data_IF_464026083693
#
_entry.id   IF_464026083693
#
_cell.length_a   1.000
_cell.length_b   1.000
_cell.length_c   1.000
_cell.angle_alpha   90.00
_cell.angle_beta   90.00
_cell.angle_gamma   90.00
#
_symmetry.space_group_name_H-M   'P 1'
#
loop_
_entity.id
_entity.type
_entity.pdbx_description
1 polymer ?
#
# COMPACT_ATOMS: atom_id res chain seq x y z
N UNK A 1 8.48 -18.47 -34.36
CA UNK A 1 9.85 -17.55 -33.99
C UNK A 1 8.80 -16.45 -34.58
N UNK A 2 8.63 -15.66 -33.31
CA UNK A 2 7.81 -14.03 -33.87
C UNK A 2 8.23 -12.52 -34.78
N UNK A 3 8.93 -13.41 -35.24
CA UNK A 3 10.05 -12.35 -36.09
C UNK A 3 10.63 -11.03 -35.36
N UNK A 4 11.40 -10.07 -36.05
CA UNK A 4 11.74 -9.02 -35.68
C UNK A 4 10.91 -7.89 -35.00
N UNK A 5 11.20 -7.19 -33.99
CA UNK A 5 10.32 -5.99 -33.17
C UNK A 5 11.09 -4.53 -33.74
N UNK A 6 10.35 -3.50 -33.99
CA UNK A 6 11.18 -2.03 -34.14
C UNK A 6 10.08 -1.22 -32.85
N UNK A 7 11.30 -0.75 -32.62
CA UNK A 7 10.74 -0.23 -31.07
C UNK A 7 10.08 1.64 -31.38
N UNK A 8 10.46 1.77 -32.42
CA UNK A 8 11.03 3.68 -32.97
C UNK A 8 9.41 4.17 -32.59
N UNK A 9 8.08 3.15 -32.39
CA UNK A 9 6.96 3.76 -31.57
C UNK A 9 6.39 3.54 -30.24
N UNK A 10 8.04 3.24 -29.84
CA UNK A 10 7.20 2.01 -28.25
C UNK A 10 7.36 3.83 -27.38
N UNK A 11 6.06 3.75 -26.40
CA UNK A 11 6.29 4.50 -25.54
C UNK A 11 7.39 4.10 -24.23
N UNK A 12 8.16 5.31 -24.15
CA UNK A 12 9.25 4.78 -22.84
C UNK A 12 8.45 5.54 -21.29
N UNK A 13 8.49 4.93 -20.45
CA UNK A 13 8.30 5.65 -19.30
C UNK A 13 9.58 5.49 -18.19
N UNK A 14 10.22 6.38 -17.86
CA UNK A 14 11.22 6.11 -17.28
C UNK A 14 10.84 6.73 -15.41
N UNK A 15 11.04 6.28 -14.77
CA UNK A 15 10.62 6.66 -13.18
C UNK A 15 11.72 6.43 -11.65
N UNK A 16 12.18 7.47 -11.17
CA UNK A 16 13.42 7.37 -10.78
C UNK A 16 13.22 8.12 -9.18
N UNK A 17 13.70 8.04 -7.88
CA UNK A 17 13.60 8.84 -7.26
C UNK A 17 14.43 10.18 -6.97
N UNK A 18 15.61 10.17 -8.22
CA UNK A 18 16.67 11.07 -8.28
C UNK A 18 17.70 11.79 -7.11
N UNK A 19 17.26 10.87 -5.63
CA UNK A 19 17.74 11.61 -4.92
C UNK A 19 19.12 12.39 -4.54
N UNK A 20 20.44 11.38 -5.76
CA UNK A 20 21.29 11.78 -5.19
C UNK A 20 21.86 11.69 -6.71
N UNK A 21 20.93 12.07 -7.71
CA UNK A 21 22.09 11.95 -9.21
C UNK A 21 20.36 13.29 -9.81
N UNK A 22 20.54 14.01 -10.66
CA UNK A 22 19.36 14.65 -11.49
C UNK A 22 19.45 14.11 -12.77
N UNK A 23 17.73 14.51 -13.15
CA UNK A 23 17.63 14.03 -14.83
C UNK A 23 18.52 15.23 -15.71
N UNK A 24 19.11 16.04 -15.18
CA UNK A 24 20.48 16.68 -16.34
C UNK A 24 21.87 15.52 -16.08
N UNK A 25 22.00 15.03 -15.25
CA UNK A 25 23.54 13.82 -15.36
C UNK A 25 22.80 13.01 -16.30
N UNK A 26 22.16 12.21 -16.53
CA UNK A 26 22.01 11.78 -18.01
C UNK A 26 22.68 12.27 -19.05
N UNK A 27 22.96 11.20 -20.44
CA UNK A 27 23.70 11.12 -21.32
C UNK A 27 22.53 12.34 -22.18
N UNK A 28 23.06 13.13 -22.70
CA UNK A 28 22.35 14.03 -23.63
C UNK A 28 21.79 13.22 -24.63
N UNK A 29 21.77 12.51 -25.07
CA UNK A 29 20.90 11.30 -26.23
C UNK A 29 19.64 11.47 -25.47
N UNK A 30 19.64 10.71 -24.48
CA UNK A 30 18.67 10.30 -23.45
C UNK A 30 17.92 11.20 -23.21
N UNK A 31 18.20 12.69 -22.52
CA UNK A 31 17.42 13.67 -22.09
C UNK A 31 16.58 14.05 -23.23
N UNK A 32 17.27 14.02 -24.57
CA UNK A 32 16.53 14.65 -25.30
C UNK A 32 15.15 13.54 -26.26
N UNK A 33 15.47 12.57 -25.61
CA UNK A 33 14.27 11.05 -25.79
C UNK A 33 13.10 11.56 -24.54
N UNK A 34 13.21 12.54 -23.65
CA UNK A 34 12.80 12.15 -22.40
C UNK A 34 12.37 13.75 -22.29
N UNK A 35 11.65 13.69 -23.53
CA UNK A 35 10.17 15.22 -23.36
C UNK A 35 9.88 15.74 -22.44
N UNK A 36 9.04 14.69 -22.50
CA UNK A 36 7.91 15.24 -21.11
C UNK A 36 8.22 14.85 -19.91
N UNK A 37 8.36 15.45 -18.86
CA UNK A 37 8.62 15.23 -17.05
C UNK A 37 7.44 15.85 -16.26
N UNK A 38 7.28 15.01 -15.44
CA UNK A 38 6.13 15.37 -14.34
C UNK A 38 6.99 14.66 -13.24
N UNK A 39 6.71 15.76 -11.89
CA UNK A 39 7.39 15.03 -10.89
C UNK A 39 6.07 14.54 -9.90
N UNK A 40 5.88 13.87 -8.83
CA UNK A 40 4.44 13.27 -7.99
C UNK A 40 4.84 13.50 -6.99
N UNK A 41 3.85 14.58 -6.07
CA UNK A 41 3.96 14.83 -4.91
C UNK A 41 3.83 13.55 -4.09
N UNK A 42 4.69 13.73 -2.64
CA UNK A 42 4.82 12.77 -1.53
C UNK A 42 3.09 12.72 -1.14
N UNK A 43 2.69 11.34 -0.86
CA UNK A 43 1.54 11.12 -0.55
C UNK A 43 1.42 11.61 0.89
N UNK A 44 0.39 11.84 1.28
CA UNK A 44 -0.59 12.60 3.12
C UNK A 44 -1.30 10.87 3.37
N UNK A 45 -1.37 11.42 4.88
CA UNK A 45 -2.26 10.66 5.30
C UNK A 45 -3.57 10.38 4.69
N UNK A 46 -4.01 11.31 4.28
CA UNK A 46 -5.54 11.50 3.44
C UNK A 46 -5.46 10.98 2.04
N UNK A 47 -4.53 10.81 1.48
CA UNK A 47 -4.48 10.15 0.18
C UNK A 47 -4.26 8.56 0.92
N UNK A 48 -3.61 8.08 1.99
CA UNK A 48 -3.75 6.38 2.21
C UNK A 48 -4.97 6.24 2.13
N UNK A 49 -5.72 6.97 3.12
CA UNK A 49 -7.18 6.51 3.21
C UNK A 49 -7.92 6.37 1.86
N UNK A 50 -7.89 7.71 0.60
CA UNK A 50 -8.03 7.46 -0.35
C UNK A 50 -7.87 6.09 -0.66
N UNK A 51 -6.87 5.83 -0.87
CA UNK A 51 -6.25 4.54 -1.52
C UNK A 51 -7.09 3.63 -1.27
N UNK A 52 -7.22 3.23 0.61
CA UNK A 52 -7.97 2.22 1.01
C UNK A 52 -9.82 2.08 0.56
N UNK A 53 -9.90 3.33 0.23
CA UNK A 53 -11.32 3.39 -0.66
C UNK A 53 -11.94 3.91 -1.84
N UNK A 54 -11.35 4.57 -2.61
CA UNK A 54 -12.02 4.97 -3.51
C UNK A 54 -11.59 4.11 -4.65
N UNK A 55 -10.52 3.43 -5.12
CA UNK A 55 -10.06 2.73 -6.17
C UNK A 55 -10.94 1.64 -5.92
N UNK A 56 -11.56 0.85 -7.37
CA UNK A 56 -11.75 0.02 -7.76
C UNK A 56 -11.73 -1.42 -7.17
N UNK A 57 -10.11 -1.44 -6.85
CA UNK A 57 -9.73 -2.47 -6.39
C UNK A 57 -9.51 -1.99 -5.13
N UNK A 58 -9.78 -1.67 -4.38
CA UNK A 58 -9.21 -0.92 -3.05
C UNK A 58 -8.55 -2.01 -2.44
N UNK A 59 -8.10 -2.38 -1.66
CA UNK A 59 -7.09 -3.39 -0.36
C UNK A 59 -8.39 -3.68 0.86
N UNK A 60 -9.30 -2.62 0.94
CA UNK A 60 -10.48 -2.99 2.18
C UNK A 60 -11.25 -4.06 1.45
N UNK A 61 -11.73 -3.61 -0.03
CA UNK A 61 -12.10 -4.41 -0.97
C UNK A 61 -12.45 -5.39 -1.42
N UNK A 62 -10.74 -5.65 -1.71
CA UNK A 62 -10.07 -6.95 -1.81
C UNK A 62 -10.62 -7.78 -1.04
N UNK A 63 -9.68 -7.50 0.85
CA UNK A 63 -9.85 -8.44 1.79
C UNK A 63 -11.43 -9.01 1.92
N UNK A 64 -12.29 -7.79 1.91
CA UNK A 64 -14.03 -8.11 2.53
C UNK A 64 -14.33 -9.11 1.21
N UNK A 65 -14.02 -8.83 -0.15
CA UNK A 65 -13.74 -9.95 -1.16
C UNK A 65 -13.55 -11.64 -0.54
N UNK A 66 -12.28 -11.54 -0.52
CA UNK A 66 -11.59 -12.43 -0.02
C UNK A 66 -11.88 -13.35 1.11
N UNK A 67 -12.65 -12.48 1.86
CA UNK A 67 -12.84 -13.27 3.17
C UNK A 67 -13.77 -13.57 3.09
N UNK A 68 -14.61 -13.14 2.19
CA UNK A 68 -16.32 -13.72 1.96
C UNK A 68 -16.34 -14.98 1.22
N UNK A 69 -15.40 -15.43 0.53
CA UNK A 69 -15.40 -16.49 -0.19
C UNK A 69 -15.10 -18.10 1.38
N UNK A 70 -14.70 -17.37 2.35
CA UNK A 70 -14.44 -17.90 3.48
C UNK A 70 -15.67 -18.23 4.54
N UNK A 71 -16.84 -17.22 3.78
CA UNK A 71 -18.05 -17.07 4.67
C UNK A 71 -18.14 -16.03 6.07
N UNK A 72 -16.83 -15.19 6.01
CA UNK A 72 -16.59 -13.96 6.69
C UNK A 72 -16.88 -13.26 6.26
N UNK A 73 -18.21 -12.14 6.83
CA UNK A 73 -18.61 -10.90 6.50
C UNK A 73 -17.96 -9.84 7.52
N UNK A 74 -16.62 -9.58 6.11
CA UNK A 74 -15.64 -8.13 7.03
C UNK A 74 -16.50 -7.03 6.94
N UNK A 75 -16.49 -6.04 7.78
CA UNK A 75 -16.89 -4.52 7.22
C UNK A 75 -16.04 -3.59 7.78
N UNK A 76 -14.88 -2.24 7.07
CA UNK A 76 -14.08 -1.09 7.86
C UNK A 76 -15.16 -0.12 7.90
N UNK A 77 -15.05 0.31 9.37
CA UNK A 77 -15.50 1.72 9.29
C UNK A 77 -15.06 2.30 8.98
N UNK A 78 -15.24 3.85 8.56
CA UNK A 78 -14.46 4.89 8.21
C UNK A 78 -13.78 5.69 9.03
N UNK A 79 -13.79 5.31 10.50
CA UNK A 79 -12.80 5.84 11.17
C UNK A 79 -11.73 4.40 11.65
N UNK A 80 -11.96 3.27 11.44
CA UNK A 80 -11.30 1.56 11.35
C UNK A 80 -9.95 2.45 10.03
N UNK A 81 -10.48 2.91 8.87
CA UNK A 81 -10.02 2.76 7.47
C UNK A 81 -8.92 4.40 7.79
N UNK A 82 -9.39 5.28 8.37
CA UNK A 82 -8.44 6.04 8.80
C UNK A 82 -7.53 6.14 9.68
N UNK A 83 -8.19 5.55 10.85
CA UNK A 83 -6.97 4.94 11.74
C UNK A 83 -5.88 4.12 10.93
N UNK A 84 -5.66 3.00 10.10
CA UNK A 84 -4.99 2.18 9.35
C UNK A 84 -3.84 3.24 8.59
N UNK A 85 -4.46 4.63 8.02
CA UNK A 85 -4.16 5.20 6.88
C UNK A 85 -3.10 6.02 7.82
N UNK A 86 -3.41 6.95 9.50
CA UNK A 86 -2.29 7.13 10.25
C UNK A 86 -1.75 6.42 10.81
N UNK A 87 -1.57 5.12 10.88
CA UNK A 87 -0.72 3.79 11.37
C UNK A 87 0.34 4.02 10.44
N UNK A 88 -0.15 3.84 9.47
CA UNK A 88 0.64 3.37 7.99
C UNK A 88 1.82 4.88 8.03
N UNK A 89 0.71 5.95 7.62
CA UNK A 89 2.09 7.04 8.04
C UNK A 89 2.59 7.53 9.28
N UNK A 90 2.84 7.00 9.67
CA UNK A 90 3.10 7.43 11.28
C UNK A 90 4.35 6.37 11.12
N UNK A 91 4.27 5.03 10.65
CA UNK A 91 5.27 3.80 10.40
C UNK A 91 6.31 4.56 9.34
N UNK A 92 5.72 4.96 8.36
CA UNK A 92 6.81 5.41 7.25
C UNK A 92 7.50 7.01 7.83
N UNK A 93 7.00 7.28 8.59
CA UNK A 93 7.37 8.38 9.57
C UNK A 93 8.71 8.17 10.47
N UNK A 94 8.45 7.00 11.41
CA UNK A 94 9.61 6.62 12.20
C UNK A 94 10.40 5.45 11.71
N UNK A 95 10.41 4.93 10.29
CA UNK A 95 11.39 4.34 9.49
C UNK A 95 11.39 4.34 8.50
N UNK A 96 12.17 3.47 7.12
CA UNK A 96 12.20 3.85 5.70
C UNK A 96 10.55 3.78 5.31
N UNK A 97 10.26 5.11 4.46
CA UNK A 97 9.29 5.82 3.65
C UNK A 97 8.96 4.82 2.61
N UNK A 98 8.32 3.93 2.64
CA UNK A 98 8.05 2.96 1.46
C UNK A 98 6.92 3.06 0.60
N UNK A 99 5.90 4.33 1.23
CA UNK A 99 4.49 4.77 0.82
C UNK A 99 3.68 4.33 0.93
N UNK A 100 2.70 4.07 0.01
CA UNK A 100 1.36 3.01 0.15
C UNK A 100 1.78 1.52 0.16
N UNK A 101 2.45 1.32 -0.02
CA UNK A 101 3.11 -0.30 -0.41
C UNK A 101 3.06 -0.44 1.28
N UNK A 102 3.35 0.24 2.29
CA UNK A 102 2.92 -0.10 3.80
C UNK A 102 1.87 -0.50 4.67
N UNK A 103 0.89 -0.04 3.51
CA UNK A 103 -0.67 -0.85 3.67
C UNK A 103 -0.80 -2.07 3.42
N UNK A 104 -0.07 -2.64 2.58
CA UNK A 104 -0.39 -4.17 2.51
C UNK A 104 -0.10 -5.03 3.84
N UNK A 105 1.51 -4.53 4.24
CA UNK A 105 2.04 -4.89 5.38
C UNK A 105 0.69 -4.73 6.78
N UNK A 106 0.89 -3.90 6.70
CA UNK A 106 -0.21 -3.23 7.91
C UNK A 106 -1.59 -4.22 8.09
N UNK A 107 -2.27 -4.15 6.25
CA UNK A 107 -3.48 -4.93 6.26
C UNK A 107 -3.48 -6.47 6.80
N UNK A 108 -2.22 -7.13 6.72
CA UNK A 108 -1.90 -8.84 6.32
C UNK A 108 -1.85 -8.58 8.08
N UNK A 109 -1.64 -7.61 8.87
CA UNK A 109 -0.94 -7.68 10.14
C UNK A 109 -2.66 -7.82 11.06
N UNK A 110 -2.91 -7.00 10.59
CA UNK A 110 -4.20 -6.36 11.70
C UNK A 110 -5.48 -7.53 10.79
N UNK A 111 -5.65 -8.38 9.99
CA UNK A 111 -6.46 -9.35 9.58
C UNK A 111 -5.94 -10.65 10.08
N UNK A 112 -4.08 -11.09 10.75
CA UNK A 112 -3.84 -12.22 10.26
C UNK A 112 -4.80 -13.12 11.72
N UNK A 113 -5.38 -12.91 12.43
CA UNK A 113 -6.43 -14.13 12.95
C UNK A 113 -7.62 -14.27 12.47
N UNK A 114 -7.80 -13.14 12.04
CA UNK A 114 -8.98 -13.52 11.12
C UNK A 114 -8.88 -14.34 10.13
N UNK A 115 -8.06 -13.98 9.47
CA UNK A 115 -7.95 -14.84 8.37
C UNK A 115 -7.74 -16.34 8.37
N UNK A 116 -6.72 -16.74 9.76
CA UNK A 116 -5.94 -17.71 10.40
C UNK A 116 -7.58 -18.90 10.93
N UNK A 117 -8.71 -18.20 11.45
CA UNK A 117 -9.39 -19.04 11.79
C UNK A 117 -10.90 -18.94 11.20
N UNK A 118 -11.00 -18.04 9.90
CA UNK A 118 -11.94 -18.29 8.68
C UNK A 118 -12.39 -19.71 8.37
N UNK A 119 -11.34 -20.35 8.54
CA UNK A 119 -12.02 -21.93 7.57
C UNK A 119 -12.72 -22.61 8.66
N UNK A 120 -12.43 -22.22 9.97
CA UNK A 120 -13.03 -22.85 11.10
C UNK A 120 -13.92 -22.23 11.50
N UNK A 121 -14.73 -21.18 11.78
CA UNK A 121 -15.33 -20.72 12.88
C UNK A 121 -16.71 -19.76 11.52
N UNK A 122 -17.66 -21.06 11.62
CA UNK A 122 -18.79 -20.48 10.79
C UNK A 122 -19.30 -18.68 10.93
N UNK A 123 -19.82 -18.24 9.69
CA UNK A 123 -20.29 -16.78 9.53
C UNK A 123 -20.14 -16.37 10.02
N UNK A 124 -18.73 -15.62 10.28
CA UNK A 124 -18.99 -14.54 11.49
C UNK A 124 -18.65 -13.07 10.46
N UNK A 125 -19.54 -12.50 11.27
CA UNK A 125 -19.22 -10.81 11.25
C UNK A 125 -18.12 -10.03 11.84
N UNK A 126 -17.49 -9.90 11.16
CA UNK A 126 -16.31 -8.89 11.38
C UNK A 126 -16.54 -7.17 11.28
N UNK A 127 -16.52 -6.89 12.19
CA UNK A 127 -16.39 -4.98 11.99
C UNK A 127 -15.01 -4.76 12.44
N UNK A 128 -13.98 -3.99 11.62
CA UNK A 128 -12.90 -3.40 11.62
C UNK A 128 -13.07 -1.69 11.87
N UNK A 129 -13.03 -1.37 13.12
CA UNK A 129 -13.29 0.15 13.78
C UNK A 129 -11.96 0.72 14.40
N UNK A 130 -11.96 1.81 14.56
CA UNK A 130 -10.68 2.54 15.12
C UNK A 130 -9.87 2.03 16.50
N UNK A 131 -10.41 1.16 17.42
CA UNK A 131 -9.95 0.54 18.43
C UNK A 131 -9.53 -0.38 17.74
N UNK A 132 -10.53 -1.63 16.86
CA UNK A 132 -9.56 -2.80 16.47
C UNK A 132 -8.46 -2.46 15.74
N UNK A 133 -8.46 -1.35 15.15
CA UNK A 133 -6.77 -1.03 14.56
C UNK A 133 -5.93 -0.98 15.38
N UNK A 134 -6.33 -0.08 16.71
CA UNK A 134 -5.44 0.26 17.20
C UNK A 134 -4.66 -0.60 18.21
N UNK A 135 -5.88 -1.73 18.77
CA UNK A 135 -5.44 -2.64 19.59
C UNK A 135 -4.27 -3.74 18.67
N UNK A 136 -4.92 -4.23 17.31
CA UNK A 136 -4.04 -5.03 16.49
C UNK A 136 -2.79 -4.39 16.49
N UNK A 137 -2.52 -3.29 16.12
CA UNK A 137 -1.15 -2.48 15.43
C UNK A 137 -0.47 -1.74 16.69
N UNK A 138 -0.93 -2.17 17.99
CA UNK A 138 -0.13 -1.83 19.13
C UNK A 138 1.19 -1.83 19.22
N UNK A 139 1.63 -2.90 19.04
CA UNK A 139 3.32 -3.53 18.95
C UNK A 139 3.96 -3.25 17.91
N UNK A 140 3.57 -2.63 16.79
CA UNK A 140 4.10 -2.22 15.75
C UNK A 140 4.95 -0.88 16.11
N UNK A 141 3.72 -0.23 16.58
CA UNK A 141 4.43 1.11 17.13
C UNK A 141 5.38 1.87 17.63
N UNK A 142 5.49 0.67 18.97
CA UNK A 142 6.28 0.54 19.95
C UNK A 142 7.59 0.10 19.67
N UNK A 143 7.46 -1.51 18.61
CA UNK A 143 8.75 -1.21 18.55
C UNK A 143 9.58 -1.33 17.35
N UNK A 144 10.20 -0.11 17.76
CA UNK A 144 10.91 0.57 17.23
C UNK A 144 12.36 0.08 16.40
N UNK A 145 12.63 -1.40 16.55
CA UNK A 145 13.74 -2.29 16.06
C UNK A 145 13.11 -3.77 15.48
N UNK A 146 12.13 -4.23 16.11
CA UNK A 146 11.03 -4.97 15.01
C UNK A 146 10.13 -5.12 13.74
N UNK A 147 9.67 -3.73 13.70
CA UNK A 147 9.20 -3.48 12.54
C UNK A 147 10.21 -3.18 11.13
N UNK A 148 11.45 -3.43 11.27
CA UNK A 148 12.36 -3.43 10.36
C UNK A 148 12.30 -4.76 9.76
N UNK A 149 11.93 -5.58 10.59
CA UNK A 149 12.01 -7.10 10.39
C UNK A 149 10.62 -8.10 9.54
N UNK A 150 9.69 -7.36 10.43
CA UNK A 150 8.12 -7.80 10.24
C UNK A 150 7.59 -7.10 9.12
N UNK A 151 7.72 -5.69 8.83
CA UNK A 151 7.21 -5.04 8.19
C UNK A 151 7.84 -3.92 7.07
#
# INVERSE_FOLDING_TARGET
KYGAVRTDHVLFIAAGAFHAVKPSDLIPELQGRLPIRVELEPMRTDDLYRILTEPECALTKQYEALLATEGVRLAFTPDGVRELARMASLVNQQTEDIGARRLHTLMEKLLEDVSYNAPGDGKENVTIDSEYVKHRLADIVEAHDVSRYIL
#
